data_IF_408196658898
#
_entry.id   IF_408196658898
#
_cell.length_a   1.000
_cell.length_b   1.000
_cell.length_c   1.000
_cell.angle_alpha   90.00
_cell.angle_beta   90.00
_cell.angle_gamma   90.00
#
_symmetry.space_group_name_H-M   'P 1'
#
loop_
_entity.id
_entity.type
_entity.pdbx_description
1 polymer ?
#
# COMPACT_ATOMS: atom_id res chain seq x y z
N UNK A 1 -71.38 -29.85 -37.89
CA UNK A 1 -69.94 -30.06 -36.87
C UNK A 1 -69.60 -31.61 -36.54
N UNK A 2 -68.63 -31.76 -37.17
CA UNK A 2 -67.84 -33.10 -36.70
C UNK A 2 -66.68 -32.78 -37.17
N UNK A 3 -65.72 -32.62 -36.15
CA UNK A 3 -63.97 -32.22 -36.26
C UNK A 3 -63.62 -33.33 -37.04
N UNK A 4 -62.28 -32.97 -37.77
CA UNK A 4 -61.58 -33.25 -38.21
C UNK A 4 -60.60 -33.45 -37.49
N UNK A 5 -60.36 -34.56 -37.24
CA UNK A 5 -59.26 -35.33 -36.53
C UNK A 5 -58.30 -34.89 -37.22
N UNK A 6 -57.00 -34.42 -36.58
CA UNK A 6 -55.56 -34.37 -36.77
C UNK A 6 -54.87 -34.67 -36.30
N UNK A 7 -53.79 -35.87 -36.56
CA UNK A 7 -53.30 -36.63 -35.89
C UNK A 7 -51.94 -35.79 -35.46
N UNK A 8 -52.24 -36.43 -34.04
CA UNK A 8 -50.96 -35.56 -32.92
C UNK A 8 -49.65 -35.58 -33.79
N UNK A 9 -48.76 -34.07 -33.66
CA UNK A 9 -48.12 -33.68 -33.86
C UNK A 9 -47.25 -34.98 -33.31
N UNK A 10 -45.67 -35.44 -34.14
CA UNK A 10 -44.99 -36.19 -33.59
C UNK A 10 -44.06 -35.80 -32.64
N UNK A 11 -43.64 -36.58 -31.34
CA UNK A 11 -42.89 -36.37 -30.53
C UNK A 11 -42.20 -35.31 -30.54
N UNK A 12 -42.03 -34.05 -30.01
CA UNK A 12 -40.60 -33.00 -30.04
C UNK A 12 -39.26 -34.15 -29.72
N UNK A 13 -38.46 -35.13 -30.70
CA UNK A 13 -37.26 -35.82 -30.05
C UNK A 13 -36.63 -34.60 -29.68
N UNK A 14 -35.95 -34.50 -28.01
CA UNK A 14 -35.05 -34.08 -27.30
C UNK A 14 -34.26 -33.52 -27.72
N UNK A 15 -33.42 -32.81 -28.77
CA UNK A 15 -31.99 -32.93 -29.10
C UNK A 15 -30.82 -33.30 -28.34
N UNK A 16 -30.13 -33.83 -28.90
CA UNK A 16 -28.94 -34.37 -27.97
C UNK A 16 -28.42 -33.49 -27.02
N UNK A 17 -28.71 -33.41 -25.93
CA UNK A 17 -28.31 -32.49 -24.60
C UNK A 17 -26.62 -31.72 -25.11
N UNK A 18 -26.26 -30.84 -25.63
CA UNK A 18 -24.95 -29.97 -25.59
C UNK A 18 -24.09 -30.11 -24.61
N UNK A 19 -23.29 -31.17 -24.52
CA UNK A 19 -22.46 -31.21 -23.86
C UNK A 19 -21.17 -30.26 -24.13
N UNK A 20 -21.07 -28.75 -23.19
CA UNK A 20 -19.55 -28.08 -23.31
C UNK A 20 -18.32 -29.13 -23.22
N UNK A 21 -17.59 -28.48 -23.87
CA UNK A 21 -16.31 -29.43 -24.01
C UNK A 21 -15.37 -29.02 -22.75
N UNK A 22 -14.57 -29.73 -21.98
CA UNK A 22 -13.60 -29.74 -20.86
C UNK A 22 -12.68 -28.58 -20.81
N UNK A 23 -12.31 -28.97 -22.40
CA UNK A 23 -11.58 -27.03 -22.27
C UNK A 23 -12.05 -26.15 -22.02
N UNK A 24 -13.35 -25.92 -22.60
CA UNK A 24 -14.49 -24.47 -22.19
C UNK A 24 -14.70 -24.09 -21.14
N UNK A 25 -14.74 -25.41 -20.32
CA UNK A 25 -15.06 -25.27 -18.67
C UNK A 25 -14.07 -24.85 -18.18
N UNK A 26 -12.21 -25.49 -18.40
CA UNK A 26 -11.30 -24.98 -17.26
C UNK A 26 -11.21 -23.47 -18.17
N UNK A 27 -11.00 -23.30 -19.22
CA UNK A 27 -11.11 -21.90 -19.83
C UNK A 27 -11.74 -20.65 -18.64
N UNK A 28 -13.07 -21.15 -18.95
CA UNK A 28 -14.14 -20.36 -17.72
C UNK A 28 -13.63 -20.21 -17.06
N UNK A 29 -13.13 -21.43 -16.00
CA UNK A 29 -12.64 -21.09 -14.64
C UNK A 29 -11.33 -20.83 -14.38
N UNK A 30 -10.60 -20.78 -15.17
CA UNK A 30 -9.23 -20.15 -15.48
C UNK A 30 -9.79 -18.13 -15.54
N UNK A 31 -10.62 -18.11 -16.41
CA UNK A 31 -10.97 -16.44 -15.99
C UNK A 31 -11.51 -16.09 -15.06
N UNK A 32 -12.96 -16.70 -13.88
CA UNK A 32 -13.27 -16.70 -12.72
C UNK A 32 -12.13 -16.66 -11.65
N UNK A 33 -10.98 -17.35 -11.59
CA UNK A 33 -10.09 -17.05 -10.89
C UNK A 33 -9.16 -16.06 -11.06
N UNK A 34 -9.03 -15.80 -12.19
CA UNK A 34 -8.54 -14.69 -12.34
C UNK A 34 -9.01 -13.21 -11.92
N UNK A 35 -10.62 -13.29 -12.27
CA UNK A 35 -11.19 -12.10 -11.46
C UNK A 35 -11.02 -12.18 -10.30
N UNK A 36 -10.84 -13.20 -9.07
CA UNK A 36 -11.43 -13.35 -7.94
C UNK A 36 -9.63 -12.66 -7.41
N UNK A 37 -8.52 -12.92 -8.06
CA UNK A 37 -7.09 -12.87 -7.64
C UNK A 37 -6.93 -11.72 -8.20
N UNK A 38 -7.19 -11.10 -9.36
CA UNK A 38 -6.93 -10.07 -10.02
C UNK A 38 -7.79 -9.16 -9.13
N UNK A 39 -9.47 -9.02 -9.19
CA UNK A 39 -9.49 -8.06 -8.11
C UNK A 39 -9.75 -8.40 -6.40
N UNK A 40 -9.02 -9.36 -5.88
CA UNK A 40 -8.49 -9.22 -4.72
C UNK A 40 -7.11 -8.30 -4.49
N UNK A 41 -5.89 -8.40 -5.45
CA UNK A 41 -5.32 -7.59 -5.84
C UNK A 41 -4.95 -6.16 -5.89
N UNK A 42 -6.38 -5.61 -6.96
CA UNK A 42 -6.59 -4.53 -6.49
C UNK A 42 -7.14 -3.63 -6.19
N UNK A 43 -8.35 -3.96 -4.76
CA UNK A 43 -8.60 -3.95 -3.34
C UNK A 43 -7.69 -4.07 -2.59
N UNK A 44 -6.56 -4.91 -2.14
CA UNK A 44 -5.61 -4.65 -1.58
C UNK A 44 -4.67 -3.67 -1.75
N UNK A 45 -4.55 -3.20 -3.22
CA UNK A 45 -3.55 -1.29 -3.50
C UNK A 45 -4.28 -0.73 -3.20
N UNK A 46 -5.95 -0.12 -2.63
CA UNK A 46 -6.75 0.79 -2.39
C UNK A 46 -6.17 1.19 -0.61
N UNK A 47 -5.94 0.13 0.06
CA UNK A 47 -4.97 0.45 1.38
C UNK A 47 -3.74 1.37 1.30
N UNK A 48 -3.16 1.43 0.31
CA UNK A 48 -2.16 2.09 -0.11
C UNK A 48 -2.26 3.67 -0.72
N UNK A 49 -1.93 4.57 -0.34
CA UNK A 49 -1.60 6.21 -0.75
C UNK A 49 -0.64 6.66 -1.42
N UNK A 50 -0.70 7.38 -2.11
CA UNK A 50 0.80 8.42 -2.60
C UNK A 50 0.75 9.91 -2.21
N UNK A 51 2.38 10.21 -2.25
CA UNK A 51 2.32 11.27 -1.99
C UNK A 51 3.70 11.82 -2.21
N UNK A 52 3.59 13.30 -3.24
CA UNK A 52 4.89 14.14 -3.35
C UNK A 52 5.83 14.22 -2.05
N UNK A 53 6.86 14.11 -2.27
CA UNK A 53 7.32 15.01 -0.99
C UNK A 53 7.90 16.48 -1.28
N UNK A 54 7.29 17.08 -0.55
CA UNK A 54 7.15 19.05 -0.91
C UNK A 54 8.21 19.58 -0.31
N UNK A 55 9.19 19.20 0.71
CA UNK A 55 10.42 19.63 1.39
C UNK A 55 11.25 19.40 1.52
N UNK A 56 12.70 20.05 1.96
CA UNK A 56 13.79 19.21 1.71
C UNK A 56 13.83 18.79 3.31
N UNK A 57 12.66 18.54 4.26
CA UNK A 57 12.88 17.83 5.34
C UNK A 57 13.42 16.84 5.71
N UNK A 58 13.00 16.27 4.44
CA UNK A 58 13.39 14.52 4.62
C UNK A 58 14.82 14.13 4.17
N UNK A 59 15.61 15.39 3.42
CA UNK A 59 16.47 14.92 2.62
C UNK A 59 18.21 14.96 3.83
N UNK A 60 18.74 13.67 3.31
CA UNK A 60 19.23 13.10 2.10
C UNK A 60 17.83 11.86 2.16
N UNK A 61 17.29 11.40 3.20
CA UNK A 61 16.72 10.14 2.76
C UNK A 61 15.44 9.54 1.38
N UNK A 62 14.57 11.13 1.36
CA UNK A 62 13.73 11.48 0.65
C UNK A 62 13.89 12.74 -0.18
N UNK A 63 14.78 13.22 -1.43
CA UNK A 63 14.29 14.76 -2.00
C UNK A 63 13.11 15.28 -2.43
N UNK A 64 12.96 16.52 -2.05
CA UNK A 64 11.43 16.86 -2.97
C UNK A 64 11.47 16.23 -4.23
N UNK A 65 10.18 16.27 -4.28
CA UNK A 65 9.07 15.36 -5.44
C UNK A 65 9.70 14.22 -5.63
N UNK A 66 10.25 13.68 -5.41
CA UNK A 66 10.03 12.03 -4.91
C UNK A 66 8.47 11.81 -4.39
N UNK A 67 8.03 10.77 -5.12
CA UNK A 67 6.33 10.07 -4.89
C UNK A 67 7.04 8.99 -3.93
N UNK A 68 6.09 9.33 -2.75
CA UNK A 68 6.13 7.85 -1.36
C UNK A 68 5.04 6.88 -1.67
N UNK A 69 4.85 5.99 -1.37
CA UNK A 69 4.23 5.11 -1.26
C UNK A 69 3.77 5.00 0.52
N UNK A 70 2.93 5.01 1.14
CA UNK A 70 2.56 4.90 2.50
C UNK A 70 1.16 4.14 2.80
N UNK A 71 0.75 3.57 3.24
CA UNK A 71 0.00 2.32 3.81
C UNK A 71 -0.74 3.33 5.18
N UNK A 72 -1.95 3.14 5.09
CA UNK A 72 -2.73 4.33 5.68
C UNK A 72 -2.66 3.07 7.74
N UNK A 73 -2.74 4.01 8.63
CA UNK A 73 -2.52 3.84 9.92
C UNK A 73 -3.67 4.26 10.84
N UNK A 74 -4.93 3.28 10.63
CA UNK A 74 -5.25 3.32 11.82
C UNK A 74 -4.43 2.83 13.32
N UNK A 75 -3.93 2.97 13.46
CA UNK A 75 -2.77 2.39 14.66
C UNK A 75 -2.80 2.40 15.78
N UNK A 76 -2.92 2.06 17.09
CA UNK A 76 -2.61 2.08 18.30
C UNK A 76 -1.34 2.79 18.82
N UNK A 77 -0.19 1.97 18.12
CA UNK A 77 1.66 2.63 17.92
C UNK A 77 2.04 2.15 16.32
N UNK A 78 3.11 3.28 16.44
CA UNK A 78 3.96 3.49 15.55
C UNK A 78 5.03 3.18 16.16
N UNK A 79 6.26 2.40 15.61
CA UNK A 79 7.60 2.15 16.26
C UNK A 79 8.42 3.22 15.82
N UNK A 80 9.30 3.69 17.27
CA UNK A 80 10.57 4.49 16.13
C UNK A 80 11.34 4.29 15.02
N UNK A 81 11.74 5.63 14.06
CA UNK A 81 12.09 5.06 12.89
C UNK A 81 11.43 5.39 12.02
N UNK A 82 9.86 4.93 12.24
CA UNK A 82 9.04 5.04 11.10
C UNK A 82 9.05 6.67 10.04
N UNK A 83 9.20 6.58 9.18
CA UNK A 83 8.50 7.24 8.24
C UNK A 83 7.57 7.58 8.47
N UNK A 84 6.41 8.65 8.37
CA UNK A 84 5.23 8.79 8.54
C UNK A 84 4.57 10.36 7.42
N UNK A 85 3.53 9.87 6.97
CA UNK A 85 2.52 11.34 6.52
C UNK A 85 1.87 11.90 7.84
N UNK A 86 1.95 12.59 8.12
CA UNK A 86 1.41 13.83 9.09
C UNK A 86 0.77 15.18 9.08
N UNK A 87 -0.16 15.27 9.54
CA UNK A 87 -1.34 16.45 9.16
C UNK A 87 -0.68 17.86 9.58
N UNK A 88 -0.33 18.91 9.61
CA UNK A 88 0.58 20.25 10.02
C UNK A 88 -0.05 20.62 10.91
N UNK A 89 -1.80 20.46 10.97
CA UNK A 89 -2.93 21.11 11.81
C UNK A 89 -2.10 20.96 12.99
N UNK A 90 -1.85 19.27 13.59
CA UNK A 90 -1.05 18.76 14.48
C UNK A 90 -0.14 20.16 15.44
N UNK A 91 0.31 21.23 14.72
CA UNK A 91 1.28 22.49 14.90
C UNK A 91 0.51 23.57 15.33
N UNK A 92 0.50 24.05 16.64
CA UNK A 92 0.11 25.53 16.51
C UNK A 92 0.07 26.82 15.83
N UNK A 93 1.04 26.93 14.61
CA UNK A 93 1.28 27.82 14.08
C UNK A 93 0.60 27.28 12.38
N UNK A 94 0.18 26.79 12.65
CA UNK A 94 -0.46 26.08 11.36
C UNK A 94 -1.98 26.63 10.22
N UNK A 95 -1.40 27.00 9.50
CA UNK A 95 -2.32 27.33 8.88
C UNK A 95 -3.59 26.39 8.17
N UNK A 96 -5.29 26.64 7.95
CA UNK A 96 -5.92 25.71 8.02
C UNK A 96 -5.75 25.47 6.51
N UNK A 97 -5.19 25.50 5.58
CA UNK A 97 -4.97 24.70 4.76
C UNK A 97 -3.55 24.10 4.66
N UNK A 98 -2.69 23.97 5.75
CA UNK A 98 -1.24 23.64 4.92
C UNK A 98 -0.74 22.76 4.56
N UNK A 99 -1.37 21.85 4.80
CA UNK A 99 -1.37 20.71 4.10
C UNK A 99 -0.59 19.27 5.02
N UNK A 100 0.38 18.76 4.76
CA UNK A 100 0.52 17.08 5.00
C UNK A 100 2.05 17.33 5.04
N UNK A 101 3.10 17.00 5.98
CA UNK A 101 4.15 16.61 5.77
C UNK A 101 4.81 15.44 6.35
N UNK A 102 6.16 15.27 5.78
CA UNK A 102 6.63 13.68 5.92
C UNK A 102 8.09 13.83 6.94
N UNK A 103 8.01 13.01 7.92
CA UNK A 103 8.72 13.22 9.41
C UNK A 103 9.21 12.05 9.31
N UNK A 104 9.85 11.53 10.44
CA UNK A 104 10.56 10.37 11.17
C UNK A 104 10.32 10.58 12.47
N UNK A 105 9.19 9.16 12.92
CA UNK A 105 9.00 9.10 14.18
C UNK A 105 10.47 9.05 14.68
N UNK A 106 10.95 9.87 16.11
CA UNK A 106 12.32 9.89 16.86
C UNK A 106 12.14 9.36 18.55
N UNK A 107 10.35 10.19 18.68
CA UNK A 107 10.22 8.67 20.12
C UNK A 107 8.54 8.84 19.85
N UNK A 108 7.97 7.99 20.54
CA UNK A 108 6.69 7.68 20.81
C UNK A 108 5.67 7.67 22.25
N UNK A 109 5.13 7.66 22.66
CA UNK A 109 4.17 7.70 23.94
C UNK A 109 5.09 7.01 25.41
N UNK A 110 5.20 8.37 26.10
CA UNK A 110 6.13 7.54 27.28
C UNK A 110 7.37 7.99 27.22
N UNK A 111 8.28 7.72 26.40
CA UNK A 111 9.55 7.97 26.13
C UNK A 111 9.72 10.00 26.74
N UNK A 112 10.87 9.64 27.17
CA UNK A 112 11.99 10.89 27.47
C UNK A 112 13.16 11.03 26.38
N UNK A 113 12.87 11.95 25.60
CA UNK A 113 13.70 12.91 24.49
C UNK A 113 14.74 14.01 24.53
N UNK A 114 15.85 13.92 24.63
CA UNK A 114 16.93 15.08 24.96
C UNK A 114 17.41 15.39 23.43
N UNK A 115 17.93 16.37 23.25
CA UNK A 115 18.86 17.16 22.44
C UNK A 115 19.98 17.91 22.95
N UNK A 116 21.29 17.43 22.83
CA UNK A 116 21.89 16.82 22.49
C UNK A 116 23.23 15.85 23.40
N UNK A 117 23.54 14.84 22.80
CA UNK A 117 25.00 14.55 23.36
C UNK A 117 25.97 15.70 23.17
N UNK A 118 27.36 16.03 23.64
CA UNK A 118 28.33 15.97 22.88
C UNK A 118 28.88 15.59 21.78
N UNK A 119 28.93 14.19 21.27
CA UNK A 119 28.59 14.13 19.96
C UNK A 119 27.36 14.49 18.80
N UNK A 120 26.61 15.38 19.15
CA UNK A 120 25.52 15.45 18.51
C UNK A 120 24.23 14.75 18.70
N UNK A 121 24.33 13.36 19.26
CA UNK A 121 23.34 12.71 19.15
C UNK A 121 22.37 13.16 19.87
N UNK A 122 20.67 12.67 19.12
CA UNK A 122 20.12 12.34 20.56
C UNK A 122 19.83 11.50 21.64
N UNK A 123 19.45 11.73 22.76
CA UNK A 123 18.96 10.63 23.67
C UNK A 123 17.50 9.94 24.07
N UNK A 124 17.30 8.50 23.41
CA UNK A 124 15.80 8.51 24.29
C UNK A 124 15.84 7.73 25.41
N UNK A 125 15.25 7.86 26.43
CA UNK A 125 15.11 7.44 27.68
C UNK A 125 16.65 7.15 28.02
N UNK A 126 17.31 7.77 27.85
CA UNK A 126 18.96 7.65 28.16
C UNK A 126 19.80 7.45 27.29
N UNK A 127 19.06 6.49 26.52
CA UNK A 127 20.08 5.96 25.16
C UNK A 127 20.47 6.79 23.37
N UNK A 128 21.68 6.97 23.99
CA UNK A 128 21.56 7.45 22.73
C UNK A 128 21.90 6.56 21.03
N UNK A 129 21.16 6.93 20.54
CA UNK A 129 20.34 6.89 19.17
C UNK A 129 21.53 7.28 18.10
N UNK A 130 22.73 6.50 17.53
CA UNK A 130 23.76 6.87 16.39
C UNK A 130 22.52 7.13 14.99
N UNK A 131 22.13 8.20 14.65
CA UNK A 131 21.52 8.21 13.25
C UNK A 131 21.99 8.74 12.39
N UNK A 132 22.63 7.56 11.04
CA UNK A 132 23.28 7.89 10.12
C UNK A 132 22.51 8.28 8.64
N UNK A 133 21.40 8.77 9.06
CA UNK A 133 20.44 8.92 7.75
C UNK A 133 20.34 10.99 8.29
N UNK A 134 21.19 11.35 9.44
CA UNK A 134 20.60 12.52 9.86
C UNK A 134 21.42 13.79 8.80
N UNK A 135 21.31 14.76 8.74
CA UNK A 135 22.10 15.57 8.47
C UNK A 135 21.67 17.00 8.96
N UNK A 136 22.78 17.95 9.58
CA UNK A 136 22.91 18.80 10.18
C UNK A 136 23.65 20.05 9.56
N UNK A 137 23.32 20.09 8.29
CA UNK A 137 24.30 21.00 7.44
C UNK A 137 24.88 21.74 7.85
N UNK A 138 26.05 20.69 8.36
CA UNK A 138 27.37 21.30 8.82
C UNK A 138 27.35 22.21 9.97
N UNK A 139 25.94 21.73 10.65
CA UNK A 139 25.99 22.83 12.40
C UNK A 139 25.85 21.71 13.45
N UNK A 140 25.80 22.15 14.86
CA UNK A 140 25.25 21.34 15.81
C UNK A 140 24.23 20.89 15.52
N UNK A 141 23.22 19.99 16.52
CA UNK A 141 21.50 19.86 16.84
C UNK A 141 21.22 20.85 17.43
N UNK A 142 19.82 21.24 17.36
CA UNK A 142 19.49 22.34 18.43
C UNK A 142 18.91 21.70 19.62
N UNK A 143 19.28 22.28 20.75
CA UNK A 143 18.80 21.56 21.76
C UNK A 143 17.37 21.86 22.77
N UNK A 144 17.24 20.79 22.76
CA UNK A 144 15.50 20.05 23.15
C UNK A 144 15.37 19.42 24.12
N UNK A 145 14.53 19.41 25.15
CA UNK A 145 13.97 18.02 25.71
C UNK A 145 12.57 17.65 25.68
N UNK A 146 11.72 16.82 26.15
CA UNK A 146 10.44 16.40 25.85
C UNK A 146 10.19 15.08 26.22
N UNK A 147 9.09 15.20 27.26
CA UNK A 147 7.93 13.91 27.51
C UNK A 147 7.02 13.82 26.94
N UNK A 148 7.03 12.90 25.73
CA UNK A 148 6.17 12.56 24.32
C UNK A 148 5.12 11.84 25.88
N UNK A 149 3.77 12.62 25.62
CA UNK A 149 2.39 11.69 25.88
C UNK A 149 2.08 10.55 25.63
N UNK A 150 1.17 9.75 26.27
CA UNK A 150 0.44 8.50 25.44
C UNK A 150 -0.40 8.55 24.28
N UNK A 151 -0.64 8.26 23.41
CA UNK A 151 -1.08 8.10 22.36
C UNK A 151 -0.51 9.45 21.54
N UNK A 152 0.85 9.62 21.55
CA UNK A 152 1.20 11.05 20.69
C UNK A 152 2.39 10.27 20.44
N UNK A 153 3.60 11.41 19.25
CA UNK A 153 4.49 10.67 18.65
C UNK A 153 5.43 12.05 18.42
N UNK A 154 6.69 12.00 18.80
CA UNK A 154 7.76 13.17 18.67
C UNK A 154 8.23 12.71 17.03
N UNK A 155 8.07 13.70 15.89
CA UNK A 155 8.80 13.60 14.80
C UNK A 155 9.71 14.27 14.61
N UNK A 156 10.45 14.34 14.01
CA UNK A 156 12.02 15.08 13.33
C UNK A 156 12.02 14.95 11.95
N UNK A 157 12.19 15.86 10.98
CA UNK A 157 13.20 15.53 9.91
C UNK A 157 14.66 15.09 9.69
N UNK A 158 14.32 14.04 8.89
CA UNK A 158 16.23 13.97 9.08
C UNK A 158 17.21 15.05 8.40
N UNK A 159 16.44 16.40 8.01
CA UNK A 159 17.52 17.56 7.78
C UNK A 159 17.05 18.36 9.05
N UNK A 160 17.83 17.56 9.86
CA UNK A 160 17.40 18.37 11.65
C UNK A 160 17.61 20.49 11.45
N UNK A 161 18.18 20.98 10.89
CA UNK A 161 17.90 22.29 11.20
C UNK A 161 17.19 22.73 10.15
N UNK A 162 16.79 22.19 8.81
CA UNK A 162 15.49 22.46 8.03
C UNK A 162 14.47 22.30 8.14
N UNK A 163 13.69 21.39 9.60
CA UNK A 163 12.95 21.11 9.08
C UNK A 163 11.37 21.52 10.26
N UNK A 164 10.45 22.05 10.33
CA UNK A 164 9.44 22.22 11.13
C UNK A 164 8.91 21.13 11.46
N UNK A 165 9.18 20.90 12.55
CA UNK A 165 9.16 19.62 13.57
C UNK A 165 9.16 19.53 14.78
N UNK A 166 8.79 18.54 15.54
CA UNK A 166 8.28 18.66 16.70
C UNK A 166 9.32 18.89 18.13
N UNK A 167 10.78 18.80 17.31
CA UNK A 167 11.91 19.81 18.31
C UNK A 167 11.64 20.93 18.04
N UNK A 168 11.32 22.27 17.10
CA UNK A 168 10.71 23.36 17.22
C UNK A 168 9.49 23.73 18.31
N UNK A 169 8.78 22.98 18.41
CA UNK A 169 7.94 23.11 19.01
C UNK A 169 7.73 22.22 20.42
N UNK A 170 9.12 21.83 21.03
CA UNK A 170 9.00 20.87 22.49
C UNK A 170 8.66 21.99 23.64
N UNK A 171 8.88 23.52 23.33
CA UNK A 171 8.76 24.42 24.54
C UNK A 171 7.25 24.43 23.74
N UNK A 172 6.04 24.20 23.38
CA UNK A 172 4.76 24.90 23.18
C UNK A 172 4.10 23.83 24.34
N UNK A 173 2.42 24.26 24.12
CA UNK A 173 1.89 23.16 25.17
C UNK A 173 2.04 22.19 24.38
N UNK A 174 1.75 20.87 24.86
CA UNK A 174 2.16 19.72 24.50
C UNK A 174 3.08 19.01 24.32
N UNK A 175 4.26 19.74 24.19
CA UNK A 175 6.01 19.55 23.66
C UNK A 175 6.07 19.54 22.76
N UNK A 176 5.38 19.52 21.62
CA UNK A 176 5.64 19.87 19.98
C UNK A 176 5.37 18.23 20.08
N UNK A 177 4.77 17.32 20.69
CA UNK A 177 4.07 15.94 20.21
C UNK A 177 2.87 16.02 19.46
N UNK A 178 2.85 15.08 18.26
CA UNK A 178 1.89 14.94 17.35
C UNK A 178 0.66 13.68 18.01
N UNK A 179 -0.30 13.94 17.83
CA UNK A 179 -1.27 12.90 18.13
C UNK A 179 -1.13 12.02 17.27
N UNK A 180 -1.32 11.01 17.55
CA UNK A 180 -1.54 9.50 16.38
C UNK A 180 -2.77 9.76 15.60
N UNK A 181 -3.65 10.47 15.42
CA UNK A 181 -5.11 10.99 14.61
C UNK A 181 -4.56 11.79 14.01
N UNK A 182 -3.46 12.62 13.67
CA UNK A 182 -2.59 13.23 13.28
C UNK A 182 -1.80 12.66 12.22
N UNK A 183 -1.69 11.20 12.57
CA UNK A 183 -0.60 10.46 11.89
C UNK A 183 -1.31 10.20 10.93
N UNK A 184 -1.70 9.96 9.36
CA UNK A 184 -2.05 9.66 8.49
C UNK A 184 -2.00 7.99 7.57
N UNK A 185 -0.58 8.17 7.96
CA UNK A 185 -0.20 6.46 7.10
C UNK A 185 1.65 6.46 7.56
N UNK A 186 2.26 5.29 7.13
CA UNK A 186 3.37 4.88 6.88
C UNK A 186 3.97 4.86 6.08
N UNK A 187 5.41 5.37 5.38
CA UNK A 187 5.31 5.36 4.43
C UNK A 187 6.57 4.23 3.97
N UNK A 188 6.22 3.32 3.34
CA UNK A 188 6.32 1.91 3.04
C UNK A 188 6.83 1.36 1.59
N UNK A 189 7.40 2.56 0.76
CA UNK A 189 7.94 2.56 -0.10
C UNK A 189 8.35 3.37 -1.12
N UNK A 190 8.77 3.64 -2.43
CA UNK A 190 9.17 4.90 -3.00
C UNK A 190 8.73 4.63 -4.60
N UNK A 191 8.75 5.31 -5.26
CA UNK A 191 7.29 5.47 -6.17
C UNK A 191 5.84 5.67 -6.17
N UNK A 192 5.19 5.25 -7.51
CA UNK A 192 3.71 4.94 -7.53
C UNK A 192 3.54 3.71 -7.11
N UNK A 193 2.36 3.39 -6.15
CA UNK A 193 1.62 2.26 -6.02
C UNK A 193 2.02 0.86 -6.57
N UNK A 194 1.62 1.32 -7.83
CA UNK A 194 1.99 0.08 -8.75
C UNK A 194 3.30 -0.41 -9.09
N UNK A 195 4.36 0.65 -9.11
CA UNK A 195 5.55 0.42 -9.33
C UNK A 195 6.76 0.63 -8.38
N UNK A 196 5.94 1.13 -6.93
CA UNK A 196 6.95 1.39 -5.70
C UNK A 196 7.70 0.27 -5.72
N UNK A 197 8.77 0.78 -5.23
CA UNK A 197 9.88 -0.30 -4.15
C UNK A 197 9.89 0.13 -2.79
N UNK A 198 10.03 -0.78 -2.12
CA UNK A 198 10.02 -1.45 -0.45
C UNK A 198 11.00 -0.21 -0.16
N UNK A 199 10.32 0.64 0.90
CA UNK A 199 11.10 1.66 1.50
C UNK A 199 11.85 0.65 2.59
N UNK A 200 13.14 1.23 3.08
CA UNK A 200 14.22 0.63 4.10
C UNK A 200 13.80 1.48 5.33
N UNK A 201 13.08 1.32 6.24
CA UNK A 201 13.12 1.73 7.60
C UNK A 201 14.02 1.74 8.20
N UNK A 202 14.87 3.22 9.12
CA UNK A 202 15.98 2.96 9.70
C UNK A 202 15.80 2.00 11.26
N UNK A 203 16.79 1.25 11.08
CA UNK A 203 17.49 0.54 12.65
C UNK A 203 17.71 1.06 13.86
N UNK A 204 18.60 2.41 13.79
CA UNK A 204 19.05 2.94 14.54
C UNK A 204 18.38 3.56 15.96
N UNK A 205 17.59 3.45 16.32
CA UNK A 205 16.36 2.78 17.17
C UNK A 205 16.62 1.74 18.29
N UNK A 206 16.06 0.01 17.18
CA UNK A 206 16.41 -0.72 17.53
C UNK A 206 18.12 -1.05 17.97
N UNK A 207 18.90 -0.54 16.63
CA UNK A 207 20.68 -1.14 17.50
C UNK A 207 21.25 -0.32 18.38
N UNK A 208 20.04 0.90 19.12
CA UNK A 208 20.01 1.41 20.79
C UNK A 208 19.71 0.96 21.37
N UNK A 209 19.09 -0.32 21.14
CA UNK A 209 17.94 -1.09 22.09
C UNK A 209 17.09 -0.41 22.68
N UNK A 210 16.40 0.42 21.91
CA UNK A 210 14.75 0.98 22.49
C UNK A 210 14.08 -0.40 21.63
N UNK A 211 12.78 0.04 22.30
CA UNK A 211 11.70 -1.71 21.89
C UNK A 211 11.50 -0.78 20.29
N UNK A 212 10.69 -1.69 19.42
CA UNK A 212 10.13 -1.29 18.17
C UNK A 212 10.82 -1.83 16.98
N UNK A 213 10.34 -2.96 16.21
CA UNK A 213 11.47 -2.98 15.09
C UNK A 213 10.97 -2.32 14.15
N UNK A 214 11.58 -2.15 13.02
CA UNK A 214 11.55 -1.19 11.66
C UNK A 214 10.08 -1.98 10.96
N UNK A 215 9.34 -0.91 10.83
CA UNK A 215 7.82 -1.32 10.11
C UNK A 215 8.33 -1.78 8.83
N UNK A 216 8.32 -3.24 7.91
CA UNK A 216 8.81 -3.73 6.82
C UNK A 216 7.76 -3.98 6.31
N UNK A 217 6.96 -3.11 5.18
CA UNK A 217 5.41 -3.73 4.48
C UNK A 217 5.83 -3.63 2.97
N UNK A 218 5.61 -5.09 2.33
CA UNK A 218 5.85 -5.41 1.11
C UNK A 218 4.34 -5.85 0.38
N UNK A 219 2.79 -5.75 0.99
CA UNK A 219 1.80 -6.21 0.77
C UNK A 219 1.40 -5.70 -0.57
N UNK A 220 1.82 -4.54 -0.67
CA UNK A 220 1.34 -3.83 -2.53
C UNK A 220 2.18 -4.70 -3.25
N UNK A 221 2.85 -5.11 -2.80
CA UNK A 221 4.05 -6.11 -4.39
C UNK A 221 3.58 -7.09 -4.29
N UNK A 222 2.82 -8.17 -3.06
CA UNK A 222 2.11 -9.25 -3.29
C UNK A 222 0.70 -8.56 -4.22
N UNK A 223 0.00 -7.91 -3.65
CA UNK A 223 -1.06 -6.93 -4.22
C UNK A 223 -1.04 -7.22 -5.76
N UNK A 224 -0.02 -6.25 -6.10
CA UNK A 224 0.44 -5.76 -7.33
C UNK A 224 0.44 -7.09 -7.96
N UNK A 225 1.20 -8.43 -8.03
CA UNK A 225 1.52 -9.52 -8.56
C UNK A 225 0.19 -10.35 -8.75
N UNK A 226 -0.39 -10.11 -7.39
CA UNK A 226 -1.78 -10.83 -7.53
C UNK A 226 -2.93 -10.47 -8.85
N UNK A 227 -3.02 -8.62 -8.79
CA UNK A 227 -3.85 -7.93 -9.83
C UNK A 227 -3.09 -8.56 -11.34
N UNK A 228 -1.85 -8.53 -11.13
CA UNK A 228 -1.22 -8.71 -13.30
C UNK A 228 -1.78 -10.28 -13.06
N UNK A 229 -1.22 -11.00 -12.53
CA UNK A 229 -1.90 -11.93 -12.50
C UNK A 229 -3.14 -12.44 -12.65
N UNK A 230 -3.64 -11.88 -11.92
CA UNK A 230 -5.26 -12.38 -12.34
C UNK A 230 -5.99 -11.80 -13.71
N UNK A 231 -4.97 -10.64 -13.97
CA UNK A 231 -5.55 -9.88 -15.51
C UNK A 231 -5.34 -11.12 -16.34
N UNK A 232 -3.83 -11.24 -16.22
CA UNK A 232 -3.14 -12.77 -17.33
C UNK A 232 -4.41 -13.75 -17.59
N UNK A 233 -4.61 -14.20 -16.29
CA UNK A 233 -5.63 -15.76 -16.03
C UNK A 233 -6.80 -15.22 -16.99
N UNK A 234 -7.77 -13.79 -16.75
CA UNK A 234 -8.55 -13.55 -17.59
C UNK A 234 -8.64 -13.64 -18.65
N UNK A 235 -7.51 -12.65 -19.34
CA UNK A 235 -7.46 -12.63 -20.76
C UNK A 235 -7.38 -14.14 -21.27
N UNK A 236 -6.46 -15.10 -20.88
CA UNK A 236 -6.31 -16.64 -21.15
C UNK A 236 -7.47 -17.19 -20.89
N UNK A 237 -8.33 -16.92 -19.85
CA UNK A 237 -9.21 -18.00 -19.73
C UNK A 237 -10.51 -17.43 -21.00
N UNK A 238 -10.39 -15.76 -21.29
CA UNK A 238 -11.89 -15.53 -22.21
C UNK A 238 -10.89 -15.98 -23.63
N UNK A 239 -9.46 -15.67 -24.35
CA UNK A 239 -9.61 -15.92 -25.13
C UNK A 239 -9.54 -17.49 -25.71
N UNK A 240 -8.98 -18.02 -24.80
CA UNK A 240 -9.19 -19.67 -25.09
C UNK A 240 -10.60 -20.18 -24.86
N UNK A 241 -11.68 -19.73 -23.99
CA UNK A 241 -12.84 -19.79 -24.41
C UNK A 241 -13.73 -19.67 -25.85
N UNK A 242 -13.13 -18.48 -26.43
CA UNK A 242 -13.77 -17.77 -27.84
C UNK A 242 -13.41 -19.15 -28.70
N UNK A 243 -11.92 -19.36 -28.92
CA UNK A 243 -11.05 -19.98 -29.63
C UNK A 243 -12.07 -21.52 -29.08
N UNK A 244 -12.19 -22.07 -28.33
CA UNK A 244 -12.62 -23.22 -28.13
C UNK A 244 -13.93 -23.69 -28.44
N UNK A 245 -14.86 -22.57 -28.64
CA UNK A 245 -16.15 -21.93 -28.94
C UNK A 245 -16.07 -21.87 -30.77
N UNK A 246 -15.30 -21.48 -31.33
CA UNK A 246 -14.48 -20.68 -32.01
C UNK A 246 -14.28 -22.46 -33.39
N UNK A 247 -13.56 -23.53 -32.54
CA UNK A 247 -13.08 -24.79 -33.19
C UNK A 247 -14.49 -26.24 -32.78
N UNK A 248 -15.00 -25.92 -31.92
CA UNK A 248 -16.49 -26.45 -32.04
C UNK A 248 -17.52 -26.00 -32.83
N UNK A 249 -17.49 -24.98 -33.05
CA UNK A 249 -18.66 -24.31 -34.60
C UNK A 249 -18.00 -24.94 -36.04
N UNK A 250 -17.07 -25.27 -35.69
CA UNK A 250 -15.93 -25.51 -36.91
C UNK A 250 -15.74 -26.98 -37.45
N UNK A 251 -15.98 -27.84 -35.83
CA UNK A 251 -15.93 -29.24 -36.23
C UNK A 251 -17.45 -29.69 -36.62
N UNK A 252 -18.39 -29.18 -35.99
CA UNK A 252 -19.94 -29.44 -36.14
C UNK A 252 -20.12 -28.61 -37.55
N UNK A 253 -19.76 -27.47 -38.40
CA UNK A 253 -19.85 -27.50 -40.03
C UNK A 253 -19.45 -28.45 -40.57
N UNK A 254 -18.12 -29.01 -40.46
CA UNK A 254 -17.59 -29.99 -41.47
C UNK A 254 -18.25 -31.20 -41.33
N UNK A 255 -18.56 -31.85 -39.91
CA UNK A 255 -19.71 -33.02 -39.81
C UNK A 255 -20.93 -33.09 -40.57
N UNK A 256 -21.43 -31.77 -40.40
CA UNK A 256 -22.65 -31.51 -41.12
C UNK A 256 -22.68 -31.89 -42.55
N UNK A 257 -21.33 -31.01 -43.36
CA UNK A 257 -20.93 -31.22 -44.91
C UNK A 257 -20.47 -32.75 -45.36
N UNK A 258 -20.54 -33.77 -44.80
CA UNK A 258 -20.20 -35.24 -44.75
C UNK A 258 -21.66 -36.13 -45.28
N UNK A 259 -21.84 -36.38 -46.95
CA UNK A 259 -23.18 -36.70 -47.09
C UNK A 259 -23.05 -38.40 -46.58
N UNK A 260 -24.60 -38.47 -46.58
CA UNK A 260 -24.95 -39.98 -45.70
C UNK A 260 -24.18 -41.08 -46.57
N UNK A 261 -23.67 -42.02 -46.13
CA UNK A 261 -22.87 -43.07 -46.77
C UNK A 261 -24.43 -43.89 -47.42
N UNK A 262 -24.27 -44.30 -48.69
CA UNK A 262 -25.20 -45.01 -49.20
C UNK A 262 -25.14 -46.51 -48.90
#
# INVERSE_FOLDING_TARGET
>A
MTETDFPAPPPETAGPKRRLSPLLWVMILLAVVGVGAGGYGFWSLSDYGMRSVASRAMSPTLEPGTIVTYRWSDMGEIPRGSVVLMDLSAYPDASPNEGQAIQRVIAVGGDQIVCCTKDDLITVNGKAVKEPYVDYEGTSGRPFEAKVPPGTVFLAGDRRNNSRDSQIYAGSPGGGAVPLDKVQGVVVGIGRTVYAEPFQQTTAFADAGLPGDPVSDTGFLTARYLMLAGVGLVVIGVIGAIVSVARSAGKRRRAAAVPPAR
#
